data_IF_363857864707
#
_entry.id   IF_363857864707
#
_cell.length_a   1.000
_cell.length_b   1.000
_cell.length_c   1.000
_cell.angle_alpha   90.00
_cell.angle_beta   90.00
_cell.angle_gamma   90.00
#
_symmetry.space_group_name_H-M   'P 1'
#
loop_
_entity.id
_entity.type
_entity.pdbx_description
1 polymer ?
#
# COMPACT_ATOMS: atom_id res chain seq x y z
N UNK A 1 20.33 -18.12 26.00
CA UNK A 1 19.19 -17.31 26.88
C UNK A 1 19.16 -16.19 26.20
N UNK A 2 20.42 -15.45 25.93
CA UNK A 2 19.93 -13.91 25.58
C UNK A 2 19.70 -14.03 23.60
N UNK A 3 19.97 -15.24 22.89
CA UNK A 3 20.01 -14.90 21.18
C UNK A 3 18.38 -15.25 20.75
N UNK A 4 17.91 -16.18 22.16
CA UNK A 4 15.95 -16.67 21.67
C UNK A 4 15.20 -14.65 21.92
N UNK A 5 15.84 -14.59 22.91
CA UNK A 5 15.37 -13.07 23.20
C UNK A 5 14.82 -11.84 22.31
N UNK A 6 16.08 -11.91 21.64
CA UNK A 6 16.69 -11.20 20.62
C UNK A 6 15.98 -11.29 18.97
N UNK A 7 15.80 -12.71 19.05
CA UNK A 7 15.01 -13.48 17.69
C UNK A 7 13.83 -12.60 18.21
N UNK A 8 13.13 -13.01 19.08
CA UNK A 8 11.68 -12.72 19.60
C UNK A 8 11.23 -11.39 19.41
N UNK A 9 11.98 -10.12 19.56
CA UNK A 9 11.94 -8.86 19.50
C UNK A 9 11.99 -8.42 18.32
N UNK A 10 13.04 -9.03 17.37
CA UNK A 10 13.41 -8.30 16.04
C UNK A 10 12.04 -8.93 15.14
N UNK A 11 11.52 -10.12 15.51
CA UNK A 11 10.01 -10.49 14.31
C UNK A 11 8.95 -9.35 15.29
N UNK A 12 9.09 -9.32 16.17
CA UNK A 12 7.21 -8.63 16.51
C UNK A 12 7.51 -6.72 15.87
N UNK A 13 8.72 -6.52 16.60
CA UNK A 13 8.68 -5.16 15.70
C UNK A 13 8.67 -5.21 14.61
N UNK A 14 9.22 -5.93 13.21
CA UNK A 14 9.00 -6.24 12.19
C UNK A 14 7.39 -6.76 11.71
N UNK A 15 6.47 -7.30 12.74
CA UNK A 15 5.35 -7.03 12.34
C UNK A 15 4.74 -6.16 12.47
N UNK A 16 5.29 -5.41 14.06
CA UNK A 16 4.26 -3.63 14.43
C UNK A 16 4.74 -3.18 13.12
N UNK A 17 5.79 -3.06 12.68
CA UNK A 17 6.29 -1.95 11.34
C UNK A 17 5.41 -2.44 10.26
N UNK A 18 5.05 -3.43 9.53
CA UNK A 18 4.34 -4.31 9.06
C UNK A 18 2.82 -3.45 8.81
N UNK A 19 2.44 -4.03 10.42
CA UNK A 19 0.98 -3.25 9.93
C UNK A 19 0.70 -1.60 10.27
N UNK A 20 1.60 -0.99 10.77
CA UNK A 20 1.30 0.58 10.56
C UNK A 20 2.14 0.99 9.39
N UNK A 21 2.98 0.47 8.61
CA UNK A 21 3.21 0.67 7.41
C UNK A 21 1.84 0.16 6.40
N UNK A 22 0.99 -0.62 6.78
CA UNK A 22 -0.21 -0.92 6.03
C UNK A 22 -1.40 0.47 6.09
N UNK A 23 -1.33 0.36 7.38
CA UNK A 23 -2.28 1.24 8.05
C UNK A 23 -1.73 2.39 7.30
N UNK A 24 -0.62 3.16 7.29
CA UNK A 24 -0.59 4.66 6.58
C UNK A 24 -1.08 4.35 5.39
N UNK A 25 -0.87 3.26 4.28
CA UNK A 25 -0.72 2.98 3.27
C UNK A 25 -2.19 2.92 2.66
N UNK A 26 -3.11 2.32 3.40
CA UNK A 26 -4.74 2.51 3.49
C UNK A 26 -5.39 3.72 4.16
N UNK A 27 -4.67 4.59 4.89
CA UNK A 27 -5.66 5.22 5.29
C UNK A 27 -5.34 6.83 5.00
N UNK A 28 -4.05 6.94 4.82
CA UNK A 28 -3.96 7.45 3.23
C UNK A 28 -4.53 7.89 2.07
N UNK A 29 -4.59 6.53 1.38
CA UNK A 29 -5.46 6.35 0.42
C UNK A 29 -7.02 6.62 0.34
N UNK A 30 -7.32 6.01 0.87
CA UNK A 30 -8.66 5.99 1.49
C UNK A 30 -9.29 7.55 1.76
N UNK A 31 -8.42 8.10 2.59
CA UNK A 31 -8.99 9.85 2.94
C UNK A 31 -8.83 10.30 1.90
N UNK A 32 -7.44 10.31 0.99
CA UNK A 32 -7.58 10.68 -0.45
C UNK A 32 -8.33 10.68 -1.11
N UNK A 33 -9.20 9.54 -0.99
CA UNK A 33 -10.34 9.07 -1.81
C UNK A 33 -11.73 9.46 -1.77
N UNK A 34 -11.65 9.67 -0.71
CA UNK A 34 -13.00 10.40 -0.03
C UNK A 34 -13.08 11.15 0.76
N UNK A 35 -12.26 11.91 1.45
CA UNK A 35 -12.45 13.09 1.59
C UNK A 35 -11.45 13.97 1.32
N UNK A 36 -10.01 14.52 0.96
CA UNK A 36 -9.16 15.23 0.56
C UNK A 36 -9.92 15.57 -1.15
N UNK A 37 -10.00 14.56 -1.65
CA UNK A 37 -10.47 14.94 -3.71
C UNK A 37 -11.68 15.54 -3.70
N UNK A 38 -12.61 14.80 -2.82
CA UNK A 38 -14.28 16.20 -3.19
C UNK A 38 -14.19 17.22 -2.26
N UNK A 39 -12.97 17.39 -1.26
CA UNK A 39 -13.13 18.52 -0.24
C UNK A 39 -12.44 19.77 -1.48
N UNK A 40 -11.53 19.17 -2.25
CA UNK A 40 -10.95 20.29 -3.24
C UNK A 40 -11.77 21.02 -3.78
N UNK A 41 -12.86 20.37 -4.27
CA UNK A 41 -14.09 21.18 -4.76
C UNK A 41 -14.06 22.82 -4.02
N UNK A 42 -14.44 22.67 -3.17
CA UNK A 42 -14.34 23.97 -2.39
C UNK A 42 -13.33 25.37 -3.00
N UNK A 43 -12.03 25.02 -3.17
CA UNK A 43 -11.29 26.16 -3.78
C UNK A 43 -11.71 25.95 -5.28
N UNK A 44 -11.99 27.51 -5.58
CA UNK A 44 -12.76 28.06 -6.49
C UNK A 44 -11.94 28.07 -7.77
N UNK A 45 -10.89 27.97 -7.54
CA UNK A 45 -9.65 27.94 -9.26
C UNK A 45 -9.54 27.12 -9.32
N UNK A 46 -9.66 26.20 -10.75
CA UNK A 46 -9.41 24.74 -10.96
C UNK A 46 -7.98 24.73 -10.87
N UNK A 47 -6.83 25.44 -11.31
CA UNK A 47 -5.75 25.19 -11.28
C UNK A 47 -4.68 25.70 -9.82
N UNK A 48 -5.39 26.17 -8.76
CA UNK A 48 -4.79 26.19 -7.57
C UNK A 48 -5.21 24.71 -6.57
N UNK A 49 -6.81 23.80 -6.96
CA UNK A 49 -6.85 22.90 -7.20
C UNK A 49 -6.11 21.71 -7.34
N UNK A 50 -5.63 21.77 -8.48
CA UNK A 50 -4.29 20.78 -8.83
C UNK A 50 -2.94 20.94 -8.41
N UNK A 51 -2.62 22.68 -7.76
CA UNK A 51 -1.45 22.67 -7.09
C UNK A 51 -1.64 22.04 -5.66
N UNK A 52 -3.07 22.14 -5.02
CA UNK A 52 -3.35 21.73 -3.99
C UNK A 52 -3.23 20.23 -3.79
N UNK A 53 -3.72 19.65 -4.94
CA UNK A 53 -3.76 18.36 -4.90
C UNK A 53 -2.26 17.56 -5.11
N UNK A 54 -1.52 18.39 -5.83
CA UNK A 54 0.06 17.79 -6.31
C UNK A 54 0.74 18.22 -4.62
N UNK A 55 0.58 19.35 -4.14
CA UNK A 55 1.17 19.65 -3.29
C UNK A 55 1.28 18.35 -2.04
N UNK A 56 -0.18 18.33 -2.29
CA UNK A 56 -0.78 16.99 -0.89
C UNK A 56 -0.06 15.85 -1.39
N UNK A 57 -0.16 15.28 -2.25
CA UNK A 57 0.42 13.82 -2.96
C UNK A 57 1.73 14.07 -2.66
N UNK A 58 2.90 15.12 -2.84
CA UNK A 58 4.07 15.12 -2.86
C UNK A 58 4.17 14.75 -1.37
N UNK A 59 3.55 15.80 -0.20
CA UNK A 59 3.84 15.35 1.09
C UNK A 59 3.86 13.81 1.38
N UNK A 60 2.63 13.59 1.12
CA UNK A 60 2.41 12.16 1.04
C UNK A 60 3.04 11.02 0.72
N UNK A 61 3.30 11.43 -0.23
CA UNK A 61 4.68 10.50 -0.85
C UNK A 61 6.01 9.86 -0.46
N UNK A 62 6.15 11.17 1.03
CA UNK A 62 7.63 10.24 1.63
C UNK A 62 6.82 9.26 2.75
N UNK A 63 5.88 9.62 2.90
CA UNK A 63 4.81 8.77 4.24
C UNK A 63 4.80 7.27 2.92
N UNK A 64 4.06 7.27 2.23
CA UNK A 64 3.71 6.32 1.01
C UNK A 64 5.06 5.36 0.78
N UNK A 65 6.13 6.25 0.68
CA UNK A 65 7.58 5.33 0.52
C UNK A 65 8.31 4.71 1.45
N UNK A 66 8.27 5.56 2.65
CA UNK A 66 8.67 4.71 3.44
C UNK A 66 7.58 3.69 3.67
N UNK A 67 6.61 3.42 3.86
CA UNK A 67 5.77 2.54 4.00
C UNK A 67 5.68 1.30 3.40
N UNK A 68 6.15 1.64 2.04
CA UNK A 68 6.53 0.39 1.11
C UNK A 68 7.62 -0.25 1.23
N UNK A 69 8.57 0.69 1.55
CA UNK A 69 10.08 -0.10 2.00
C UNK A 69 10.15 -0.69 3.28
N UNK A 70 9.17 -0.06 4.25
CA UNK A 70 8.78 -1.09 5.48
C UNK A 70 8.01 -2.60 4.90
N UNK A 71 7.16 -2.46 4.39
CA UNK A 71 6.60 -3.43 4.19
C UNK A 71 7.37 -4.61 3.05
N UNK A 72 8.35 -4.22 2.23
CA UNK A 72 8.95 -4.93 1.60
C UNK A 72 10.33 -5.52 2.22
N UNK A 73 11.06 -4.78 3.17
CA UNK A 73 11.80 -5.19 4.27
C UNK A 73 11.27 -6.19 5.30
N UNK A 74 10.09 -6.34 5.61
CA UNK A 74 9.32 -6.77 6.56
C UNK A 74 8.84 -8.23 5.55
N UNK A 75 8.68 -8.01 4.46
CA UNK A 75 7.65 -9.33 3.60
C UNK A 75 8.66 -10.15 3.60
N UNK A 76 10.07 -9.62 2.91
CA UNK A 76 11.15 -10.98 2.46
C UNK A 76 11.56 -11.90 3.63
N UNK A 77 11.92 -11.49 4.95
CA UNK A 77 12.10 -12.28 5.96
C UNK A 77 11.21 -13.38 5.70
N UNK A 78 9.88 -12.90 6.13
CA UNK A 78 8.66 -13.81 6.19
C UNK A 78 8.20 -14.13 5.44
N UNK A 79 8.53 -14.45 3.87
CA UNK A 79 8.20 -15.16 3.14
C UNK A 79 9.19 -16.25 3.14
N UNK A 80 10.22 -16.01 3.56
CA UNK A 80 11.56 -17.40 3.44
C UNK A 80 11.46 -17.85 4.68
N UNK A 81 11.05 -17.71 5.57
CA UNK A 81 10.44 -18.39 6.82
C UNK A 81 8.87 -19.51 6.31
N UNK A 82 8.43 -18.62 5.49
CA UNK A 82 6.75 -19.58 5.37
C UNK A 82 7.45 -20.65 4.08
N UNK A 83 8.48 -20.59 3.61
CA UNK A 83 8.79 -21.39 2.16
C UNK A 83 9.42 -22.14 2.79
N UNK A 84 10.09 -22.10 4.39
CA UNK A 84 10.74 -23.22 4.39
C UNK A 84 9.82 -24.33 5.43
N UNK A 85 8.41 -23.89 5.65
CA UNK A 85 7.23 -24.44 6.44
C UNK A 85 6.83 -25.77 5.47
N UNK A 86 7.42 -27.14 6.00
CA UNK A 86 6.50 -28.09 5.60
C UNK A 86 5.36 -28.53 5.77
N UNK A 87 4.90 -27.56 6.88
CA UNK A 87 3.92 -27.83 7.79
C UNK A 87 2.36 -27.21 7.25
N UNK A 88 2.42 -26.24 6.27
CA UNK A 88 1.65 -25.80 5.58
C UNK A 88 0.00 -26.37 4.58
N UNK A 89 -1.08 -25.95 5.34
CA UNK A 89 -2.55 -26.71 4.42
C UNK A 89 -2.13 -26.39 3.01
N UNK A 90 -2.63 -26.71 2.21
CA UNK A 90 -3.38 -26.34 0.46
C UNK A 90 -4.06 -25.03 0.76
N UNK A 91 -4.74 -25.15 1.44
CA UNK A 91 -5.38 -23.56 1.53
C UNK A 91 -4.66 -21.92 2.39
N UNK A 92 -3.42 -22.53 3.15
CA UNK A 92 -2.12 -21.59 3.27
C UNK A 92 -1.65 -21.38 2.46
N UNK A 93 -1.44 -22.20 1.64
CA UNK A 93 -0.40 -22.38 0.25
C UNK A 93 -1.00 -21.33 -0.73
N UNK A 94 -2.45 -21.59 -1.22
CA UNK A 94 -3.49 -20.51 -1.83
C UNK A 94 -3.14 -18.94 -1.73
N UNK A 95 -3.84 -19.04 0.05
CA UNK A 95 -3.41 -17.52 0.45
C UNK A 95 -2.45 -16.73 0.82
N UNK A 96 -0.81 -17.68 0.50
CA UNK A 96 0.48 -16.93 0.65
C UNK A 96 0.24 -16.56 -0.66
N UNK A 97 0.01 -17.43 -2.05
CA UNK A 97 0.26 -17.04 -3.64
C UNK A 97 -0.44 -15.50 -3.26
N UNK A 98 -2.00 -15.82 -3.34
CA UNK A 98 -2.57 -14.22 -3.43
C UNK A 98 -2.17 -13.11 -2.59
N UNK A 99 -1.27 -13.26 -1.32
CA UNK A 99 -0.25 -12.58 -0.84
C UNK A 99 0.59 -12.06 -1.07
N UNK A 100 1.37 -13.26 -2.30
CA UNK A 100 2.45 -12.70 -2.85
C UNK A 100 2.03 -11.67 -4.71
N UNK A 101 1.09 -11.89 -4.93
CA UNK A 101 0.87 -11.43 -6.01
C UNK A 101 -0.51 -10.25 -5.50
N UNK A 102 -1.00 -10.00 -4.48
CA UNK A 102 -0.94 -8.82 -3.55
C UNK A 102 -0.28 -7.45 -3.32
N UNK A 103 0.80 -7.83 -3.14
CA UNK A 103 2.16 -7.55 -2.22
C UNK A 103 2.90 -7.09 -3.88
N UNK A 104 3.34 -7.79 -4.91
CA UNK A 104 3.54 -7.64 -6.18
C UNK A 104 3.10 -6.33 -7.09
N UNK A 105 1.71 -6.52 -7.05
CA UNK A 105 0.77 -5.41 -7.63
C UNK A 105 1.15 -4.22 -6.74
N UNK A 106 0.80 -4.05 -5.47
CA UNK A 106 1.00 -2.80 -4.54
C UNK A 106 2.14 -2.20 -5.04
N UNK A 107 3.25 -2.93 -5.32
CA UNK A 107 4.74 -2.77 -5.71
C UNK A 107 4.51 -1.95 -7.09
N UNK A 108 4.39 -2.56 -7.80
CA UNK A 108 4.25 -2.37 -9.46
C UNK A 108 3.12 -1.00 -9.21
N UNK A 109 2.05 -0.67 -8.89
CA UNK A 109 1.62 -0.36 -8.91
C UNK A 109 1.43 1.26 -8.21
N UNK A 110 2.11 1.05 -7.16
CA UNK A 110 2.58 2.52 -6.35
C UNK A 110 3.94 2.89 -7.07
N UNK A 111 4.86 2.26 -7.72
CA UNK A 111 5.76 2.78 -8.30
C UNK A 111 5.22 3.41 -9.71
N UNK A 112 4.34 2.79 -10.61
CA UNK A 112 3.77 3.40 -11.67
C UNK A 112 2.99 4.30 -11.19
N UNK A 113 2.17 4.69 -10.39
CA UNK A 113 1.80 6.26 -9.53
C UNK A 113 2.68 7.31 -9.12
N UNK A 114 3.94 6.52 -8.62
CA UNK A 114 4.76 7.51 -8.54
C UNK A 114 5.62 8.74 -9.57
N UNK A 115 5.59 7.52 -10.66
CA UNK A 115 6.30 8.30 -11.81
C UNK A 115 5.47 9.01 -12.77
N UNK A 116 4.03 8.32 -12.65
CA UNK A 116 3.03 9.03 -13.46
C UNK A 116 2.29 10.80 -12.41
N UNK A 117 2.64 10.58 -11.45
CA UNK A 117 2.42 11.65 -10.31
C UNK A 117 3.67 12.52 -10.23
N UNK A 118 5.11 12.67 -10.67
CA UNK A 118 6.14 12.94 -11.02
C UNK A 118 6.12 13.83 -12.67
N UNK A 119 5.21 12.72 -13.55
CA UNK A 119 5.07 13.47 -14.42
C UNK A 119 4.10 14.71 -14.83
N UNK A 120 2.69 14.40 -14.15
CA UNK A 120 2.09 15.10 -13.79
C UNK A 120 2.05 16.37 -13.18
N UNK A 121 3.21 16.15 -12.27
CA UNK A 121 3.11 17.98 -11.69
C UNK A 121 3.97 18.12 -11.98
N UNK A 122 4.68 17.88 -13.64
CA UNK A 122 5.84 18.80 -14.52
C UNK A 122 4.80 19.02 -15.53
N UNK A 123 3.43 19.14 -15.93
CA UNK A 123 2.68 19.63 -16.85
C UNK A 123 2.45 21.08 -16.99
N UNK A 124 2.58 21.36 -15.78
CA UNK A 124 2.43 22.51 -15.47
C UNK A 124 3.20 23.61 -14.66
N UNK A 125 3.08 24.91 -14.69
CA UNK A 125 4.31 25.40 -13.32
C UNK A 125 3.96 25.38 -12.03
N UNK A 126 4.03 24.69 -11.19
CA UNK A 126 3.66 24.58 -9.82
C UNK A 126 3.19 23.47 -9.22
N UNK A 127 2.59 22.37 -10.35
CA UNK A 127 1.54 21.44 -10.79
C UNK A 127 0.21 21.67 -10.50
N UNK A 128 0.34 23.30 -11.03
CA UNK A 128 -1.37 23.76 -11.32
C UNK A 128 -2.32 23.33 -12.71
N UNK A 129 -2.44 21.54 -13.07
CA UNK A 129 -2.95 21.14 -13.71
C UNK A 129 -4.44 21.73 -13.51
N UNK A 130 -5.16 22.27 -14.17
CA UNK A 130 -7.04 22.16 -14.05
C UNK A 130 -7.40 20.82 -13.81
N UNK A 131 -8.00 21.16 -12.42
CA UNK A 131 -8.89 19.87 -11.97
C UNK A 131 -10.06 20.34 -11.54
N UNK A 132 -11.67 19.56 -11.71
CA UNK A 132 -12.81 20.22 -11.23
C UNK A 132 -12.69 19.76 -9.73
N UNK A 133 -12.25 18.60 -9.29
CA UNK A 133 -12.06 18.08 -7.98
C UNK A 133 -10.61 17.15 -8.00
N UNK A 134 -9.95 16.48 -6.69
CA UNK A 134 -9.36 15.76 -6.37
C UNK A 134 -8.76 14.65 -8.27
N UNK A 135 -9.79 14.12 -8.63
CA UNK A 135 -10.22 12.99 -9.23
C UNK A 135 -10.16 13.40 -10.34
N UNK A 136 -10.92 14.19 -10.67
CA UNK A 136 -11.64 14.61 -12.39
C UNK A 136 -10.68 15.69 -13.19
N UNK A 137 -10.37 15.91 -14.19
CA UNK A 137 -9.53 16.95 -15.15
C UNK A 137 -11.03 17.87 -14.69
N UNK A 138 -10.77 19.28 -15.24
CA UNK A 138 -11.54 20.13 -15.75
C UNK A 138 -11.56 20.23 -16.83
N UNK A 139 -12.72 20.81 -17.81
CA UNK A 139 -12.71 21.24 -18.99
C UNK A 139 -11.73 21.77 -19.97
N UNK A 140 -11.16 22.68 -19.16
CA UNK A 140 -9.47 23.38 -19.26
C UNK A 140 -8.29 22.61 -19.50
N UNK A 141 -8.50 21.28 -19.00
CA UNK A 141 -7.67 20.63 -18.95
C UNK A 141 -6.81 20.16 -20.33
N UNK A 142 -5.74 20.05 -20.93
CA UNK A 142 -5.53 19.73 -22.18
C UNK A 142 -5.78 17.53 -22.08
N UNK A 143 -5.77 17.67 -22.91
CA UNK A 143 -6.16 15.95 -23.54
C UNK A 143 -4.78 15.42 -22.81
N UNK A 144 -3.63 15.66 -22.79
CA UNK A 144 -2.65 14.94 -22.05
C UNK A 144 -3.02 14.57 -20.52
N UNK A 145 -3.33 15.72 -20.33
CA UNK A 145 -3.22 15.98 -18.80
C UNK A 145 -4.07 15.07 -18.04
N UNK A 146 -5.50 15.63 -18.77
CA UNK A 146 -7.04 14.60 -18.77
C UNK A 146 -6.22 12.60 -18.81
N UNK A 147 -5.82 12.69 -19.57
CA UNK A 147 -5.46 11.32 -20.03
C UNK A 147 -4.48 10.81 -18.77
N UNK A 148 -3.78 11.38 -18.33
CA UNK A 148 -2.48 10.95 -17.18
C UNK A 148 -3.26 11.20 -16.12
N UNK A 149 -4.28 12.24 -15.61
CA UNK A 149 -5.14 11.97 -14.74
C UNK A 149 -5.69 10.74 -14.64
N UNK A 150 -6.20 10.41 -15.60
CA UNK A 150 -7.21 8.96 -15.61
C UNK A 150 -6.55 7.79 -15.39
N UNK A 151 -5.09 7.94 -15.77
CA UNK A 151 -3.94 7.08 -15.69
C UNK A 151 -3.75 6.24 -14.05
N UNK A 152 -3.66 7.93 -13.65
CA UNK A 152 -3.45 7.98 -12.25
C UNK A 152 -4.53 7.35 -11.08
N UNK A 153 -5.74 7.53 -11.52
CA UNK A 153 -6.66 6.80 -10.66
C UNK A 153 -7.16 5.87 -10.88
N UNK A 154 -6.58 4.85 -11.99
CA UNK A 154 -6.93 3.30 -12.29
C UNK A 154 -5.76 3.05 -11.59
N UNK A 155 -4.57 3.65 -11.24
CA UNK A 155 -2.91 2.98 -10.83
C UNK A 155 -3.08 3.23 -9.28
N UNK A 156 -3.97 4.17 -8.69
CA UNK A 156 -4.62 4.70 -7.74
C UNK A 156 -6.07 3.51 -7.13
N UNK A 157 -6.36 3.30 -7.84
CA UNK A 157 -7.87 2.55 -7.17
C UNK A 157 -7.11 0.68 -7.50
N UNK A 158 -5.95 0.41 -8.67
CA UNK A 158 -5.26 -0.87 -8.50
C UNK A 158 -4.88 -1.32 -6.92
N UNK A 159 -3.84 0.08 -7.02
CA UNK A 159 -3.16 -0.27 -5.73
C UNK A 159 -3.52 0.17 -4.35
N UNK A 160 -5.32 0.72 -3.94
CA UNK A 160 -5.82 0.38 -2.95
C UNK A 160 -6.64 -0.89 -2.95
N UNK A 161 -6.62 -1.68 -4.10
CA UNK A 161 -7.66 -3.23 -4.12
C UNK A 161 -6.21 -3.92 -3.44
N UNK A 162 -5.05 -3.85 -4.04
CA UNK A 162 -3.82 -4.59 -3.82
C UNK A 162 -3.52 -4.25 -1.95
N UNK A 163 -3.48 -3.34 -1.84
CA UNK A 163 -3.46 -2.93 -0.21
C UNK A 163 -4.78 -3.74 0.70
N UNK A 164 -6.02 -3.43 0.17
CA UNK A 164 -6.96 -4.52 0.54
C UNK A 164 -6.77 -5.50 1.07
N UNK A 165 -6.55 -6.44 -0.39
CA UNK A 165 -6.28 -7.79 -0.43
C UNK A 165 -4.68 -8.25 0.27
N UNK A 166 -3.97 -7.68 0.51
CA UNK A 166 -2.88 -7.89 1.45
C UNK A 166 -3.24 -7.88 2.53
N UNK A 167 -4.05 -7.02 2.96
CA UNK A 167 -4.55 -6.76 4.15
C UNK A 167 -5.11 -7.70 4.83
N UNK A 168 -5.96 -8.29 3.95
CA UNK A 168 -7.47 -9.07 4.36
C UNK A 168 -6.18 -10.47 3.88
N UNK A 169 -5.62 -10.98 3.40
CA UNK A 169 -4.62 -11.78 3.54
C UNK A 169 -4.07 -12.55 4.25
N UNK A 170 -3.38 -11.02 5.43
CA UNK A 170 -2.65 -11.05 6.73
C UNK A 170 -3.06 -11.69 7.60
N UNK A 171 -4.58 -10.83 7.66
CA UNK A 171 -5.80 -11.17 9.18
C UNK A 171 -6.18 -12.63 8.55
N UNK A 172 -6.51 -13.17 7.95
CA UNK A 172 -6.75 -14.77 7.15
C UNK A 172 -5.52 -15.30 7.59
N UNK A 173 -4.83 -15.19 7.29
CA UNK A 173 -3.33 -16.35 7.24
C UNK A 173 -3.19 -16.14 9.10
N UNK A 174 -2.76 -14.39 10.22
CA UNK A 174 -2.78 -15.07 11.26
C UNK A 174 -4.47 -15.81 11.97
N UNK A 175 -5.64 -15.72 11.70
CA UNK A 175 -6.97 -16.15 12.29
C UNK A 175 -6.06 -17.64 12.36
N UNK A 176 -5.86 -17.97 10.97
CA UNK A 176 -5.63 -19.73 10.98
C UNK A 176 -4.47 -20.67 11.66
N UNK A 177 -3.39 -19.49 11.97
CA UNK A 177 -2.30 -19.70 13.10
C UNK A 177 -2.87 -19.85 14.70
N UNK A 178 -3.76 -19.19 14.92
CA UNK A 178 -4.28 -19.24 16.25
C UNK A 178 -5.22 -20.41 16.36
N UNK A 179 -5.91 -21.30 15.40
CA UNK A 179 -6.68 -21.84 15.41
C UNK A 179 -6.27 -23.60 15.73
N UNK A 180 -4.82 -23.39 14.96
CA UNK A 180 -3.85 -25.05 15.42
C UNK A 180 -4.08 -25.38 16.69
N UNK A 181 -4.42 -26.44 17.34
CA UNK A 181 -4.14 -27.37 18.78
C UNK A 181 -3.01 -27.54 18.77
N UNK A 182 -2.69 -26.81 20.22
CA UNK A 182 -1.49 -26.16 21.26
C UNK A 182 -0.68 -27.60 21.04
N UNK A 183 -1.29 -28.82 21.03
CA UNK A 183 -0.04 -29.89 21.08
C UNK A 183 0.28 -30.63 20.01
N UNK A 184 -0.05 -29.81 18.81
CA UNK A 184 0.77 -29.77 17.02
C UNK A 184 1.55 -28.14 17.00
N UNK A 185 1.94 -27.65 18.10
CA UNK A 185 2.42 -26.56 18.56
C UNK A 185 3.45 -27.21 19.28
N UNK A 186 3.21 -28.23 19.73
CA UNK A 186 4.15 -28.84 21.06
C UNK A 186 5.17 -29.50 20.46
N UNK A 187 4.90 -30.36 19.58
CA UNK A 187 5.19 -31.58 18.50
C UNK A 187 6.10 -30.78 18.18
N UNK A 188 6.01 -29.35 17.44
CA UNK A 188 7.21 -28.79 16.48
C UNK A 188 8.13 -28.03 16.76
N UNK A 189 7.98 -28.20 18.47
CA UNK A 189 9.27 -27.73 18.82
C UNK A 189 10.05 -29.31 19.20
N UNK A 190 10.02 -30.24 18.72
CA UNK A 190 11.25 -31.13 19.13
C UNK A 190 12.09 -31.45 17.87
N UNK A 191 11.95 -31.16 17.26
CA UNK A 191 12.31 -31.49 15.42
C UNK A 191 13.38 -29.85 14.93
#
# INVERSE_FOLDING_TARGET
MRVHVESDTVSSLGRAGHHVAMGALLGGNLFARFAMHPAVREVSNPRERGKLVNTAWQRYGIVNSLSLLTLAAAYAPARVGEARSDSLSGREHKIIRAKDVAMASLFATGLASAIQGIRFARMEPGGAVPLEDGSTPAPEASEREAKTKRTLNILGAANLVAALGLAAADATLAQTSHRRPPLKRLLKRRY
#
